data_IF_440301072593
#
_entry.id   IF_440301072593
#
_cell.length_a   1.000
_cell.length_b   1.000
_cell.length_c   1.000
_cell.angle_alpha   90.00
_cell.angle_beta   90.00
_cell.angle_gamma   90.00
#
_symmetry.space_group_name_H-M   'P 1'
#
loop_
_entity.id
_entity.type
_entity.pdbx_description
1 polymer ?
#
# COMPACT_ATOMS: atom_id res chain seq x y z
N UNK A 1 6.98 -21.52 -13.19
CA UNK A 1 5.93 -20.93 -13.06
C UNK A 1 5.41 -20.26 -11.56
N UNK A 2 6.00 -19.74 -10.42
CA UNK A 2 5.81 -20.19 -9.03
C UNK A 2 4.56 -19.32 -8.93
N UNK A 3 3.47 -20.38 -8.46
CA UNK A 3 1.91 -19.76 -8.52
C UNK A 3 1.72 -19.18 -7.01
N UNK A 4 1.82 -19.06 -5.73
CA UNK A 4 1.92 -18.29 -5.14
C UNK A 4 3.31 -17.34 -4.62
N UNK A 5 2.96 -16.14 -5.19
CA UNK A 5 4.16 -15.33 -4.95
C UNK A 5 4.46 -14.10 -3.74
N UNK A 6 4.91 -14.12 -2.44
CA UNK A 6 5.30 -12.95 -1.66
C UNK A 6 4.10 -12.63 -0.68
N UNK A 7 2.97 -11.98 -1.05
CA UNK A 7 1.53 -11.22 -0.79
C UNK A 7 1.25 -11.97 0.34
N UNK A 8 1.14 -13.18 0.69
CA UNK A 8 0.92 -13.81 1.93
C UNK A 8 1.62 -13.70 3.26
N UNK A 9 3.10 -13.67 2.86
CA UNK A 9 4.26 -13.36 3.51
C UNK A 9 4.15 -11.77 4.37
N UNK A 10 4.31 -10.67 2.88
CA UNK A 10 3.88 -9.23 3.47
C UNK A 10 2.33 -8.96 4.00
N UNK A 11 1.23 -9.98 3.86
CA UNK A 11 -0.13 -10.10 4.57
C UNK A 11 0.12 -10.05 6.15
N UNK A 12 1.14 -11.13 6.10
CA UNK A 12 1.22 -11.97 7.79
C UNK A 12 2.34 -10.94 8.50
N UNK A 13 3.20 -10.22 7.99
CA UNK A 13 4.11 -9.79 8.55
C UNK A 13 3.36 -8.30 8.97
N UNK A 14 2.77 -7.49 7.91
CA UNK A 14 1.62 -6.65 8.14
C UNK A 14 0.70 -6.60 9.72
N UNK A 15 -0.22 -7.89 9.54
CA UNK A 15 -0.88 -8.61 10.60
C UNK A 15 0.15 -8.25 12.09
N UNK A 16 1.15 -8.14 12.34
CA UNK A 16 2.12 -8.28 13.19
C UNK A 16 2.72 -6.87 13.64
N UNK A 17 2.90 -6.01 12.56
CA UNK A 17 3.03 -5.06 12.76
C UNK A 17 3.01 -3.72 13.70
N UNK A 18 3.79 -3.36 14.28
CA UNK A 18 3.49 -1.85 15.41
C UNK A 18 3.13 -0.78 14.49
N UNK A 19 3.54 -0.95 13.13
CA UNK A 19 3.02 0.27 12.24
C UNK A 19 1.10 0.30 12.26
N UNK A 20 0.80 -1.53 12.07
CA UNK A 20 -1.12 -0.99 12.12
C UNK A 20 -1.21 -0.91 13.14
N UNK A 21 -0.89 -1.27 14.05
CA UNK A 21 -1.69 -0.72 15.29
C UNK A 21 -1.49 0.39 15.95
N UNK A 22 -0.66 1.17 15.19
CA UNK A 22 -0.21 2.67 15.40
C UNK A 22 -1.14 3.34 14.46
N UNK A 23 -1.44 2.82 12.83
CA UNK A 23 -2.59 3.39 12.16
C UNK A 23 -3.85 2.92 12.77
N UNK A 24 -4.23 2.04 13.13
CA UNK A 24 -5.37 1.89 13.83
C UNK A 24 -5.83 2.84 15.05
N UNK A 25 -4.69 3.01 16.07
CA UNK A 25 -4.86 3.91 17.30
C UNK A 25 -5.20 5.35 16.54
N UNK A 26 -4.78 5.98 15.40
CA UNK A 26 -4.46 6.90 14.87
C UNK A 26 -6.23 7.33 14.32
N UNK A 27 -6.95 5.80 13.19
CA UNK A 27 -8.03 5.56 13.20
C UNK A 27 -9.48 6.32 14.09
N UNK A 28 -8.52 5.47 15.47
CA UNK A 28 -9.58 5.00 16.13
C UNK A 28 -9.61 6.94 17.15
N UNK A 29 -8.46 7.44 16.77
CA UNK A 29 -8.55 8.91 17.50
C UNK A 29 -8.84 9.97 16.43
N UNK A 30 -9.77 8.95 14.98
CA UNK A 30 -10.29 10.42 13.84
C UNK A 30 -9.22 11.01 13.43
N UNK A 31 -8.18 10.26 13.06
CA UNK A 31 -7.02 10.49 11.99
C UNK A 31 -7.77 10.60 10.82
N UNK A 32 -7.07 11.18 9.90
CA UNK A 32 -7.62 11.15 8.78
C UNK A 32 -6.85 11.25 7.56
N UNK A 33 -5.59 12.33 8.29
CA UNK A 33 -4.55 12.31 7.42
C UNK A 33 -3.19 11.07 7.17
N UNK A 34 -3.35 10.01 7.99
CA UNK A 34 -2.53 9.21 7.86
C UNK A 34 -2.70 8.24 6.93
N UNK A 35 -1.77 8.04 5.59
CA UNK A 35 -2.30 6.92 4.86
C UNK A 35 -1.09 5.95 5.02
N UNK A 36 -1.13 5.09 4.65
CA UNK A 36 -0.48 3.65 4.19
C UNK A 36 0.03 3.30 2.60
N UNK A 37 1.06 3.69 1.94
CA UNK A 37 0.77 3.05 0.32
C UNK A 37 0.90 1.83 0.18
N UNK A 38 -0.16 0.80 0.20
CA UNK A 38 -0.06 -0.35 0.04
C UNK A 38 0.08 -0.94 -1.42
N UNK A 39 0.56 -2.11 -1.46
CA UNK A 39 0.72 -2.95 -2.48
C UNK A 39 -0.88 -3.91 -2.52
N UNK A 40 -1.10 -4.82 -3.11
CA UNK A 40 -2.47 -5.34 -3.49
C UNK A 40 -2.35 -6.33 -2.56
N UNK A 41 -1.17 -7.12 -2.28
CA UNK A 41 -0.27 -7.77 -1.23
C UNK A 41 -1.29 -7.46 0.18
N UNK A 42 -1.56 -6.33 0.67
CA UNK A 42 -2.20 -6.19 2.36
C UNK A 42 -3.73 -5.91 2.24
N UNK A 43 -4.05 -6.52 3.26
CA UNK A 43 -5.63 -6.33 3.28
C UNK A 43 -5.91 -5.07 3.33
N UNK A 44 -7.47 -4.76 2.77
CA UNK A 44 -8.25 -3.83 2.24
C UNK A 44 -8.41 -2.85 3.82
N UNK A 45 -7.83 -1.80 4.02
CA UNK A 45 -7.66 -1.09 5.18
C UNK A 45 -8.36 0.03 5.17
N UNK A 46 -8.62 0.79 6.39
CA UNK A 46 -8.97 2.35 6.09
C UNK A 46 -8.22 3.48 5.98
N UNK A 47 -6.64 3.42 5.86
CA UNK A 47 -5.64 3.77 5.84
C UNK A 47 -4.95 3.18 4.81
N UNK A 48 -5.58 2.40 4.01
CA UNK A 48 -4.62 1.86 2.66
C UNK A 48 -4.75 2.65 1.68
N UNK A 49 -3.85 3.01 0.83
CA UNK A 49 -4.20 3.70 -0.57
C UNK A 49 -3.93 2.37 -1.36
N UNK A 50 -4.87 2.51 -1.87
CA UNK A 50 -4.51 1.45 -3.63
C UNK A 50 -4.55 2.22 -4.68
N UNK A 51 -4.26 1.50 -5.47
CA UNK A 51 -4.56 2.43 -7.11
C UNK A 51 -5.78 1.56 -7.04
N UNK A 52 -6.29 3.01 -7.97
CA UNK A 52 -8.31 2.64 -8.94
C UNK A 52 -7.59 1.85 -9.90
N UNK A 53 -8.86 0.68 -10.14
CA UNK A 53 -8.82 -0.02 -11.09
C UNK A 53 -9.75 -0.19 -11.75
N UNK A 54 -10.07 -0.27 -12.88
CA UNK A 54 -11.09 -0.01 -13.88
C UNK A 54 -11.02 0.11 -15.29
N UNK A 55 -12.06 -0.06 -16.25
CA UNK A 55 -11.64 0.57 -17.40
C UNK A 55 -11.77 1.47 -18.04
N UNK A 56 -12.69 2.69 -17.20
CA UNK A 56 -13.08 4.01 -17.35
C UNK A 56 -12.40 4.73 -16.33
N UNK A 57 -11.16 4.84 -15.97
CA UNK A 57 -10.83 5.54 -15.58
C UNK A 57 -10.89 7.47 -15.72
N UNK A 58 -11.42 8.39 -14.92
CA UNK A 58 -11.27 9.72 -15.05
C UNK A 58 -10.03 10.24 -14.95
N UNK A 59 -10.12 11.72 -15.39
CA UNK A 59 -8.23 12.11 -15.40
C UNK A 59 -8.47 12.27 -14.41
N UNK A 60 -8.98 12.71 -12.52
CA UNK A 60 -8.57 12.63 -11.69
C UNK A 60 -7.91 11.36 -11.21
N UNK A 61 -8.70 9.88 -11.37
CA UNK A 61 -8.31 8.80 -11.31
C UNK A 61 -7.28 8.82 -11.74
N UNK A 62 -6.59 8.69 -13.06
CA UNK A 62 -5.58 8.47 -14.08
C UNK A 62 -4.00 9.41 -13.11
N UNK A 63 -4.54 10.72 -12.85
CA UNK A 63 -3.44 11.54 -12.24
C UNK A 63 -3.46 10.89 -10.79
N UNK A 64 -3.94 10.28 -9.85
CA UNK A 64 -3.82 9.87 -8.61
C UNK A 64 -3.39 8.80 -8.72
N UNK A 65 -3.86 7.68 -9.66
CA UNK A 65 -2.64 6.00 -9.97
C UNK A 65 -1.26 6.58 -10.49
N UNK A 66 -1.43 8.05 -11.23
CA UNK A 66 0.30 8.18 -11.25
C UNK A 66 1.34 8.46 -10.22
N UNK A 67 0.57 9.33 -8.97
CA UNK A 67 1.33 9.73 -7.92
C UNK A 67 1.45 8.45 -7.02
N UNK A 68 0.41 7.36 -7.64
CA UNK A 68 0.86 5.94 -5.98
C UNK A 68 1.94 5.30 -6.78
N UNK A 69 1.65 5.50 -8.26
CA UNK A 69 2.48 4.39 -8.94
C UNK A 69 3.82 5.16 -8.32
N UNK A 70 4.49 6.22 -8.90
CA UNK A 70 5.47 7.31 -8.82
C UNK A 70 5.82 6.75 -7.38
N UNK A 71 5.51 6.75 -6.40
CA UNK A 71 5.61 6.83 -4.81
C UNK A 71 6.25 5.34 -4.96
N UNK A 72 5.50 4.32 -5.08
CA UNK A 72 5.77 2.93 -5.02
C UNK A 72 7.13 2.36 -5.90
N UNK A 73 7.59 2.86 -7.27
CA UNK A 73 8.65 2.83 -7.84
C UNK A 73 9.77 3.59 -6.91
N UNK A 74 9.91 4.89 -6.38
CA UNK A 74 10.93 5.04 -5.35
C UNK A 74 10.94 3.98 -4.20
N UNK A 75 9.85 3.60 -3.46
CA UNK A 75 10.05 2.91 -2.79
C UNK A 75 10.66 1.33 -2.96
N UNK A 76 10.59 0.90 -3.99
CA UNK A 76 10.85 -0.73 -4.53
C UNK A 76 12.48 -0.61 -5.48
N UNK A 77 12.72 0.53 -5.76
CA UNK A 77 13.84 1.06 -5.67
C UNK A 77 15.06 0.94 -4.74
N UNK A 78 14.26 1.50 -3.88
CA UNK A 78 15.20 2.07 -2.38
C UNK A 78 15.32 0.41 -1.88
N UNK A 79 13.87 -0.46 -1.98
CA UNK A 79 14.49 -1.73 -1.57
C UNK A 79 15.62 -2.67 -2.24
N UNK A 80 15.49 -2.61 -3.16
CA UNK A 80 16.19 -2.94 -4.68
C UNK A 80 17.87 -2.78 -4.13
N UNK A 81 18.31 -1.42 -4.10
CA UNK A 81 19.30 -1.49 -3.31
C UNK A 81 19.83 -1.68 -2.16
N UNK A 82 18.88 -1.51 -1.45
CA UNK A 82 18.85 -1.95 0.26
C UNK A 82 19.48 -3.67 0.26
N UNK A 83 19.07 -4.20 -0.74
CA UNK A 83 19.17 -6.11 -0.81
C UNK A 83 19.73 -6.00 -1.66
N UNK A 84 20.83 -5.21 -2.31
CA UNK A 84 22.02 -5.26 -2.94
C UNK A 84 23.41 -5.61 -2.44
#
# INVERSE_FOLDING_TARGET
MSRYPGSVHDSAVWMTSQIRNHLVENYQNRDRYSWLLGDSGYPLEPWLINAVHGHDLNEHELNFNRAVLSTRNVSERLNGVLKS
#
